data_IF_317410336593
#
_entry.id   IF_317410336593
#
_cell.length_a   1.000
_cell.length_b   1.000
_cell.length_c   1.000
_cell.angle_alpha   90.00
_cell.angle_beta   90.00
_cell.angle_gamma   90.00
#
_symmetry.space_group_name_H-M   'P 1'
#
loop_
_entity.id
_entity.type
_entity.pdbx_description
1 polymer ?
#
# COMPACT_ATOMS: atom_id res chain seq x y z
N UNK A 1 -38.15 50.86 -2.88
CA UNK A 1 -37.94 49.49 -2.30
C UNK A 1 -36.23 49.36 -2.31
N UNK A 2 -35.40 50.05 -1.71
CA UNK A 2 -34.38 49.78 -2.06
C UNK A 2 -33.67 48.87 -1.73
N UNK A 3 -32.75 48.38 -2.59
CA UNK A 3 -31.97 46.80 -2.39
C UNK A 3 -30.88 47.25 -1.21
N UNK A 4 -31.03 46.78 0.24
CA UNK A 4 -29.68 46.81 1.17
C UNK A 4 -28.71 46.07 1.29
N UNK A 5 -28.93 45.17 -0.29
CA UNK A 5 -27.69 43.95 -0.19
C UNK A 5 -26.27 44.35 -0.75
N UNK A 6 -26.31 45.90 -1.00
CA UNK A 6 -25.18 46.20 -1.26
C UNK A 6 -24.72 47.73 -0.59
N UNK A 7 -24.55 47.60 0.25
CA UNK A 7 -23.64 48.95 0.96
C UNK A 7 -22.32 49.08 0.82
N UNK A 8 -22.23 49.76 -0.38
CA UNK A 8 -20.35 49.74 -1.04
C UNK A 8 -19.23 50.05 -0.79
N UNK A 9 -19.61 50.20 1.22
CA UNK A 9 -18.35 50.14 2.25
C UNK A 9 -18.31 49.31 3.10
N UNK A 10 -19.40 48.15 3.68
CA UNK A 10 -19.25 47.49 4.54
C UNK A 10 -19.33 46.15 3.43
N UNK A 11 -20.20 45.99 2.53
CA UNK A 11 -20.36 44.89 1.92
C UNK A 11 -19.64 44.16 1.41
N UNK A 12 -18.37 44.84 0.40
CA UNK A 12 -16.66 44.17 0.51
C UNK A 12 -16.02 43.40 1.76
N UNK A 13 -15.89 43.87 2.60
CA UNK A 13 -15.85 43.04 4.19
C UNK A 13 -16.39 41.95 4.60
N UNK A 14 -17.54 42.17 4.24
CA UNK A 14 -18.71 41.00 4.54
C UNK A 14 -18.41 39.95 3.15
N UNK A 15 -18.46 39.68 2.52
CA UNK A 15 -18.55 38.95 1.10
C UNK A 15 -17.35 38.64 1.52
N UNK A 16 -15.86 39.31 1.58
CA UNK A 16 -14.81 38.56 1.79
C UNK A 16 -14.88 37.56 3.06
N UNK A 17 -15.06 37.57 3.85
CA UNK A 17 -15.29 37.15 4.96
C UNK A 17 -15.55 35.66 4.94
N UNK A 18 -17.14 35.97 4.63
CA UNK A 18 -17.55 34.21 4.23
C UNK A 18 -16.74 33.59 2.70
N UNK A 19 -16.42 34.25 1.64
CA UNK A 19 -15.46 33.58 0.99
C UNK A 19 -13.85 33.03 1.88
N UNK A 20 -13.77 33.79 2.41
CA UNK A 20 -12.63 33.06 3.12
C UNK A 20 -13.09 31.80 4.14
N UNK A 21 -13.87 32.01 5.09
CA UNK A 21 -14.80 31.22 5.43
C UNK A 21 -14.58 30.08 4.82
N UNK A 22 -15.74 30.14 3.48
CA UNK A 22 -15.97 28.81 2.55
C UNK A 22 -14.89 28.42 2.11
N UNK A 23 -13.71 29.04 1.63
CA UNK A 23 -12.64 27.99 1.85
C UNK A 23 -11.73 27.55 2.80
N UNK A 24 -11.56 28.00 4.25
CA UNK A 24 -10.99 27.24 4.75
C UNK A 24 -11.58 26.25 5.42
N UNK A 25 -13.32 25.92 5.40
CA UNK A 25 -14.12 24.91 5.20
C UNK A 25 -13.86 23.90 4.47
N UNK A 26 -13.73 24.13 3.05
CA UNK A 26 -13.42 23.37 1.64
C UNK A 26 -11.74 22.89 1.98
N UNK A 27 -10.72 23.40 2.83
CA UNK A 27 -9.18 23.35 2.97
C UNK A 27 -9.50 22.11 4.11
N UNK A 28 -9.94 22.47 5.08
CA UNK A 28 -10.32 21.32 6.42
C UNK A 28 -10.89 19.93 5.24
N UNK A 29 -12.14 19.54 4.60
CA UNK A 29 -12.78 18.68 4.34
C UNK A 29 -11.61 18.13 3.41
N UNK A 30 -10.60 18.87 2.68
CA UNK A 30 -9.97 18.13 1.51
C UNK A 30 -9.17 17.42 2.54
N UNK A 31 -8.33 18.52 3.61
CA UNK A 31 -7.53 18.15 4.87
C UNK A 31 -7.89 16.20 5.64
N UNK A 32 -8.98 16.31 5.53
CA UNK A 32 -9.88 15.29 6.03
C UNK A 32 -9.56 13.99 5.10
N UNK A 33 -10.22 14.50 3.84
CA UNK A 33 -10.26 12.96 3.07
C UNK A 33 -8.99 12.44 2.37
N UNK A 34 -7.68 13.67 2.56
CA UNK A 34 -6.42 13.45 2.27
C UNK A 34 -5.73 12.45 3.36
N UNK A 35 -6.09 12.57 4.82
CA UNK A 35 -6.08 11.76 6.21
C UNK A 35 -6.29 10.04 5.60
N UNK A 36 -8.02 10.81 5.64
CA UNK A 36 -8.63 9.32 4.88
C UNK A 36 -8.00 7.98 4.16
N UNK A 37 -7.42 8.75 3.47
CA UNK A 37 -6.92 8.40 2.34
C UNK A 37 -5.22 7.53 2.28
N UNK A 38 -4.73 8.39 3.38
CA UNK A 38 -3.18 8.22 3.78
C UNK A 38 -3.43 7.00 4.71
N UNK A 39 -4.25 6.73 5.32
CA UNK A 39 -4.68 5.66 6.53
C UNK A 39 -5.22 4.44 5.65
N UNK A 40 -5.80 4.30 4.68
CA UNK A 40 -6.35 3.63 3.55
C UNK A 40 -5.27 3.05 2.96
N UNK A 41 -4.24 3.77 2.53
CA UNK A 41 -2.59 3.17 2.02
C UNK A 41 -1.83 2.48 2.68
N UNK A 42 -1.52 3.01 3.79
CA UNK A 42 -0.77 2.71 5.14
C UNK A 42 -1.38 1.09 4.90
N UNK A 43 -3.10 1.21 5.60
CA UNK A 43 -3.80 -0.40 5.63
C UNK A 43 -3.48 -1.28 4.23
N UNK A 44 -3.37 -1.06 2.97
CA UNK A 44 -2.73 -1.45 2.02
C UNK A 44 -1.64 -2.17 2.01
N UNK A 45 -0.36 -0.98 2.14
CA UNK A 45 1.10 -1.66 2.68
C UNK A 45 1.21 -2.68 3.55
N UNK A 46 0.36 -2.63 4.69
CA UNK A 46 0.30 -3.40 5.62
C UNK A 46 -0.33 -4.94 5.42
N UNK A 47 -1.19 -4.89 4.83
CA UNK A 47 -1.68 -6.02 4.21
C UNK A 47 -0.65 -6.80 2.87
N UNK A 48 -0.31 -6.22 2.09
CA UNK A 48 0.91 -6.50 1.31
C UNK A 48 2.31 -6.86 1.81
N UNK A 49 2.40 -6.76 2.80
CA UNK A 49 3.41 -6.90 3.61
C UNK A 49 3.26 -8.22 4.20
N UNK A 50 2.37 -8.42 5.08
CA UNK A 50 1.48 -9.69 5.58
C UNK A 50 1.58 -10.83 4.38
N UNK A 51 0.80 -10.31 3.43
CA UNK A 51 0.88 -11.14 2.82
C UNK A 51 2.17 -11.71 1.72
N UNK A 52 3.44 -10.88 1.38
CA UNK A 52 4.64 -11.42 0.99
C UNK A 52 5.46 -12.48 2.45
N UNK A 53 5.08 -11.80 3.37
CA UNK A 53 6.07 -12.74 4.59
C UNK A 53 5.31 -14.29 4.79
N UNK A 54 3.94 -14.41 4.69
CA UNK A 54 3.36 -15.45 4.53
C UNK A 54 3.57 -16.52 3.01
N UNK A 55 4.13 -15.53 2.15
CA UNK A 55 4.48 -16.34 0.89
C UNK A 55 5.95 -16.52 1.03
N UNK A 56 6.38 -16.04 1.61
CA UNK A 56 7.87 -16.24 1.70
C UNK A 56 8.10 -17.52 2.76
N UNK A 57 7.51 -17.53 3.96
CA UNK A 57 7.61 -18.62 5.16
C UNK A 57 6.95 -19.82 3.77
N UNK A 58 6.02 -19.76 2.90
CA UNK A 58 5.60 -20.93 2.35
C UNK A 58 6.47 -21.16 1.26
N UNK A 59 7.59 -20.49 0.68
CA UNK A 59 8.46 -20.70 -0.14
C UNK A 59 9.60 -21.80 0.15
N UNK A 60 9.96 -20.88 1.60
CA UNK A 60 11.03 -21.74 2.61
C UNK A 60 10.50 -22.97 3.06
N UNK A 61 9.57 -23.31 3.68
CA UNK A 61 8.64 -24.85 3.83
C UNK A 61 8.97 -25.46 2.64
N UNK A 62 8.30 -25.09 1.56
CA UNK A 62 8.24 -25.90 0.36
C UNK A 62 9.84 -26.67 -0.31
N UNK A 63 11.00 -25.25 -0.13
CA UNK A 63 12.03 -25.91 -0.26
C UNK A 63 12.59 -26.73 0.32
N UNK A 64 12.16 -26.47 1.82
CA UNK A 64 12.74 -27.95 2.85
C UNK A 64 12.15 -29.03 2.83
N UNK A 65 10.68 -28.77 2.17
CA UNK A 65 10.33 -30.11 1.65
C UNK A 65 10.95 -30.63 0.59
N UNK A 66 11.36 -29.98 -0.63
CA UNK A 66 12.20 -30.63 -1.20
C UNK A 66 13.34 -31.37 -1.04
N UNK A 67 14.07 -30.48 -0.23
CA UNK A 67 15.21 -31.12 0.23
C UNK A 67 15.22 -32.44 1.28
N UNK A 68 14.27 -32.54 1.87
CA UNK A 68 13.97 -33.29 2.61
C UNK A 68 13.69 -34.46 1.82
N UNK A 69 12.67 -34.71 0.66
CA UNK A 69 12.25 -35.41 0.11
C UNK A 69 13.84 -35.97 -0.86
N UNK A 70 14.32 -35.27 -1.12
CA UNK A 70 15.91 -35.48 -2.14
C UNK A 70 16.75 -36.20 -1.72
N UNK A 71 17.05 -36.02 0.18
CA UNK A 71 17.53 -36.84 0.87
C UNK A 71 16.29 -38.22 1.24
N UNK A 72 15.99 -38.29 1.12
CA UNK A 72 14.97 -39.66 0.85
C UNK A 72 15.40 -40.45 -0.44
N UNK A 73 15.21 -39.99 -1.32
CA UNK A 73 15.28 -40.51 -2.58
C UNK A 73 16.89 -41.03 -2.58
N UNK A 74 17.49 -40.24 -2.46
CA UNK A 74 19.36 -40.64 -2.42
C UNK A 74 19.69 -41.71 -2.18
N UNK A 75 18.89 -41.78 -0.59
CA UNK A 75 18.92 -43.21 0.59
C UNK A 75 18.58 -44.59 -0.42
N UNK A 76 17.08 -44.44 -1.15
CA UNK A 76 16.15 -45.25 -1.53
C UNK A 76 15.39 -45.11 -3.07
N UNK A 77 16.01 -44.79 -3.96
CA UNK A 77 15.61 -44.27 -5.06
C UNK A 77 14.56 -45.37 -5.21
N UNK A 78 13.21 -44.21 -5.67
CA UNK A 78 11.50 -44.81 -6.08
C UNK A 78 11.37 -44.43 -7.52
N UNK A 79 10.47 -45.14 -8.15
CA UNK A 79 10.10 -43.96 -9.03
C UNK A 79 8.91 -43.05 -8.59
N UNK A 80 7.88 -43.60 -7.73
CA UNK A 80 7.08 -42.55 -7.20
C UNK A 80 8.30 -41.28 -6.81
N UNK A 81 8.64 -41.78 -6.05
CA UNK A 81 9.46 -40.12 -4.98
C UNK A 81 10.62 -39.23 -6.25
N UNK A 82 10.75 -39.66 -7.11
CA UNK A 82 11.21 -38.64 -8.64
C UNK A 82 9.86 -38.60 -9.13
N UNK A 83 8.84 -38.90 -9.28
CA UNK A 83 7.65 -37.76 -9.88
C UNK A 83 7.80 -37.03 -9.03
N UNK A 84 7.20 -37.23 -7.42
CA UNK A 84 6.82 -36.49 -6.67
C UNK A 84 7.90 -35.56 -6.95
N UNK A 85 9.33 -35.30 -6.47
CA UNK A 85 10.66 -34.67 -6.58
C UNK A 85 10.08 -33.42 -8.00
N UNK A 86 9.92 -34.28 -9.35
CA UNK A 86 9.88 -33.53 -10.25
C UNK A 86 8.01 -32.51 -10.26
N UNK A 87 7.70 -32.75 -9.87
CA UNK A 87 6.58 -31.91 -9.55
C UNK A 87 6.68 -30.83 -8.22
N UNK A 88 7.03 -31.10 -7.52
CA UNK A 88 7.59 -30.23 -6.24
C UNK A 88 8.70 -29.12 -6.38
N UNK A 89 9.65 -29.65 -6.96
CA UNK A 89 10.47 -28.69 -7.89
C UNK A 89 10.04 -27.91 -9.26
N UNK A 90 8.98 -28.38 -9.76
CA UNK A 90 8.53 -27.30 -11.04
C UNK A 90 7.47 -26.40 -10.63
N UNK A 91 6.98 -26.51 -9.31
CA UNK A 91 6.22 -25.55 -8.31
C UNK A 91 6.70 -24.94 -7.32
N UNK A 92 7.91 -25.47 -6.97
CA UNK A 92 8.63 -24.38 -7.02
C UNK A 92 9.71 -23.20 -7.79
N UNK A 93 9.87 -23.67 -8.80
CA UNK A 93 10.41 -23.03 -9.64
C UNK A 93 9.22 -21.71 -9.95
N UNK A 94 8.29 -22.46 -9.98
CA UNK A 94 7.09 -21.70 -10.55
C UNK A 94 6.98 -20.48 -9.57
N UNK A 95 6.74 -20.64 -8.38
CA UNK A 95 6.73 -19.73 -7.16
C UNK A 95 7.98 -18.69 -7.26
N UNK A 96 9.11 -19.23 -7.42
CA UNK A 96 10.73 -18.40 -7.30
C UNK A 96 10.48 -16.80 -8.30
N UNK A 97 9.91 -18.02 -9.95
CA UNK A 97 10.16 -17.19 -10.92
C UNK A 97 8.71 -15.34 -10.59
N UNK A 98 7.50 -16.36 -10.09
CA UNK A 98 6.12 -15.20 -10.17
C UNK A 98 6.84 -14.33 -8.77
N UNK A 99 7.73 -14.79 -7.82
CA UNK A 99 8.09 -13.86 -6.81
C UNK A 99 8.87 -12.79 -7.27
N UNK A 100 9.83 -13.08 -8.68
CA UNK A 100 11.12 -12.63 -8.71
C UNK A 100 9.99 -11.46 -10.05
N UNK A 101 9.34 -11.94 -10.88
CA UNK A 101 9.07 -11.37 -11.60
C UNK A 101 7.86 -10.24 -10.99
N UNK A 102 6.85 -10.25 -10.11
CA UNK A 102 6.37 -9.06 -9.35
C UNK A 102 7.08 -8.20 -8.75
N UNK A 103 8.78 -8.89 -7.82
CA UNK A 103 9.49 -7.74 -7.44
C UNK A 103 8.73 -7.34 -6.38
N UNK A 104 7.96 -7.80 -5.02
CA UNK A 104 7.23 -7.15 -4.46
C UNK A 104 7.87 -6.40 -3.58
N UNK A 105 8.59 -6.48 -3.28
CA UNK A 105 9.42 -5.61 -2.02
C UNK A 105 9.73 -4.45 -2.35
N UNK A 106 9.97 -4.19 -3.87
CA UNK A 106 10.62 -3.30 -4.71
C UNK A 106 9.37 -2.47 -4.82
N UNK A 107 7.37 -3.54 -4.78
CA UNK A 107 6.21 -2.54 -4.77
C UNK A 107 5.91 -1.52 -3.63
N UNK A 108 6.49 -2.45 -2.39
CA UNK A 108 5.79 -1.96 -1.29
C UNK A 108 6.80 -1.15 -0.65
N UNK A 109 8.40 -0.96 -1.03
CA UNK A 109 9.00 0.25 -1.20
C UNK A 109 8.88 1.16 -1.46
N UNK A 110 8.38 1.07 -2.74
CA UNK A 110 7.83 2.37 -3.47
C UNK A 110 6.56 2.98 -3.16
N UNK A 111 5.91 2.20 -2.96
CA UNK A 111 4.43 2.67 -1.96
C UNK A 111 4.75 3.28 -0.96
N UNK A 112 5.70 2.27 0.35
CA UNK A 112 6.02 3.05 1.65
C UNK A 112 7.32 4.22 0.98
N UNK A 113 7.60 4.45 0.54
CA UNK A 113 8.55 5.74 0.01
C UNK A 113 6.96 6.73 -0.28
N UNK A 114 6.16 6.28 -1.23
CA UNK A 114 5.69 7.59 -1.75
C UNK A 114 4.23 8.07 -0.06
N UNK A 115 4.08 6.61 0.56
CA UNK A 115 3.26 7.36 1.59
C UNK A 115 4.01 8.06 2.62
N UNK A 116 5.45 8.11 3.05
CA UNK A 116 5.80 8.86 3.66
C UNK A 116 6.29 10.46 3.14
N UNK A 117 6.30 10.33 1.57
CA UNK A 117 6.68 11.92 1.06
C UNK A 117 4.93 12.04 1.24
N UNK A 118 3.58 11.57 1.53
CA UNK A 118 2.65 12.33 1.23
C UNK A 118 2.33 12.59 2.60
N UNK A 119 2.55 11.93 3.44
CA UNK A 119 2.50 12.18 5.21
C UNK A 119 3.14 13.41 5.38
N UNK A 120 4.20 13.78 4.89
CA UNK A 120 5.22 15.14 5.18
C UNK A 120 4.51 15.90 4.39
N UNK A 121 3.91 15.87 3.04
CA UNK A 121 3.25 16.82 2.34
C UNK A 121 1.66 17.21 3.08
N UNK A 122 1.45 16.14 3.65
CA UNK A 122 -0.11 16.47 4.42
C UNK A 122 0.20 17.19 5.34
N UNK A 123 1.42 17.31 6.73
CA UNK A 123 1.37 17.76 7.50
C UNK A 123 1.94 18.95 7.50
N UNK A 124 2.91 19.74 6.23
CA UNK A 124 3.10 20.94 5.72
C UNK A 124 1.60 21.52 5.29
N UNK A 125 0.41 21.01 4.58
CA UNK A 125 -0.68 21.72 4.07
C UNK A 125 -1.63 21.97 5.45
N UNK A 126 -1.61 20.99 6.67
CA UNK A 126 -2.07 20.85 8.06
C UNK A 126 -1.80 22.18 8.44
N UNK A 127 0.07 22.46 8.78
CA UNK A 127 -0.24 23.98 9.77
C UNK A 127 -0.49 24.65 9.08
N UNK A 128 -0.96 25.12 7.42
CA UNK A 128 -1.51 26.29 6.72
C UNK A 128 -2.92 26.61 6.48
N UNK A 129 -3.40 25.43 7.26
CA UNK A 129 -5.43 25.66 7.68
C UNK A 129 -5.42 26.23 8.99
#
# INVERSE_FOLDING_TARGET
MTNVFFDTKGGFSTYKKVLDQNEHESRKIRIAHAEEALQRLKQEIDRRMDKLNEILILSEERHALYDYKLAQYEAKPTRALAIELGELRQENEQLDKALEEAHPEGVIAALSEGYRALTEELAQKKALV
#
